data_IF_108840745310
#
_entry.id   IF_108840745310
#
_cell.length_a   1.000
_cell.length_b   1.000
_cell.length_c   1.000
_cell.angle_alpha   90.00
_cell.angle_beta   90.00
_cell.angle_gamma   90.00
#
_symmetry.space_group_name_H-M   'P 1'
#
loop_
_entity.id
_entity.type
_entity.pdbx_description
1 polymer ?
#
# COMPACT_ATOMS: atom_id res chain seq x y z
N UNK A 1 8.50 -7.40 128.07
CA UNK A 1 7.17 -7.44 126.69
C UNK A 1 7.47 -6.49 125.80
N UNK A 2 7.29 -5.53 126.19
CA UNK A 2 7.72 -4.34 125.19
C UNK A 2 9.25 -4.11 123.82
N UNK A 3 9.85 -4.70 124.32
CA UNK A 3 11.07 -5.43 123.14
C UNK A 3 10.58 -6.14 121.67
N UNK A 4 10.17 -7.36 122.52
CA UNK A 4 9.08 -8.20 121.71
C UNK A 4 7.96 -7.59 120.67
N UNK A 5 7.51 -6.83 121.25
CA UNK A 5 6.55 -5.82 120.90
C UNK A 5 6.83 -4.87 119.62
N UNK A 6 8.09 -4.28 119.46
CA UNK A 6 8.66 -3.48 118.92
C UNK A 6 9.09 -4.41 117.37
N UNK A 7 9.71 -5.34 118.11
CA UNK A 7 10.01 -5.88 116.73
C UNK A 7 8.82 -6.90 115.74
N UNK A 8 8.26 -7.13 116.23
CA UNK A 8 6.80 -7.27 115.73
C UNK A 8 6.38 -6.31 114.75
N UNK A 9 6.02 -5.13 115.11
CA UNK A 9 5.67 -3.80 114.97
C UNK A 9 6.74 -3.30 113.50
N UNK A 10 7.68 -3.82 113.87
CA UNK A 10 9.11 -3.54 112.93
C UNK A 10 8.96 -4.60 111.73
N UNK A 11 8.55 -5.58 111.88
CA UNK A 11 8.82 -6.96 110.90
C UNK A 11 7.07 -6.58 110.37
N UNK A 12 6.10 -5.81 110.37
CA UNK A 12 4.89 -5.74 110.07
C UNK A 12 5.39 -4.35 108.99
N UNK A 13 5.86 -3.36 109.70
CA UNK A 13 5.96 -2.26 108.60
C UNK A 13 7.11 -2.84 107.44
N UNK A 14 7.71 -3.82 108.06
CA UNK A 14 8.72 -4.37 106.23
C UNK A 14 7.68 -5.29 105.67
N UNK A 15 7.13 -6.02 106.35
CA UNK A 15 6.13 -6.86 105.19
C UNK A 15 5.08 -5.75 104.36
N UNK A 16 4.29 -4.87 104.61
CA UNK A 16 3.40 -3.94 104.69
C UNK A 16 4.58 -2.62 103.11
N UNK A 17 5.49 -2.94 103.55
CA UNK A 17 6.66 -2.31 102.40
C UNK A 17 7.20 -2.96 101.54
N UNK A 18 7.22 -4.09 101.56
CA UNK A 18 7.55 -5.31 100.54
C UNK A 18 5.87 -5.60 100.02
N UNK A 19 4.76 -5.25 100.41
CA UNK A 19 3.88 -5.91 99.50
C UNK A 19 3.67 -4.50 98.49
N UNK A 20 3.21 -3.01 98.95
CA UNK A 20 3.64 -1.96 98.82
C UNK A 20 4.36 -2.21 97.60
N UNK A 21 5.78 -2.77 97.51
CA UNK A 21 6.91 -2.56 96.19
C UNK A 21 6.05 -3.55 95.23
N UNK A 22 6.07 -4.82 95.50
CA UNK A 22 5.27 -5.52 95.13
C UNK A 22 4.19 -5.31 94.12
N UNK A 23 2.98 -4.84 94.99
CA UNK A 23 1.99 -4.15 94.08
C UNK A 23 2.11 -2.91 92.70
N UNK A 24 3.07 -2.15 92.79
CA UNK A 24 4.06 -1.27 92.46
C UNK A 24 4.30 -2.18 91.47
N UNK A 25 5.22 -2.85 92.00
CA UNK A 25 5.64 -3.66 90.26
C UNK A 25 4.85 -4.30 89.55
N UNK A 26 3.16 -4.61 89.86
CA UNK A 26 2.47 -5.95 89.51
C UNK A 26 2.17 -4.51 88.14
N UNK A 27 1.55 -3.51 89.33
CA UNK A 27 1.06 -2.21 88.48
C UNK A 27 1.78 -1.85 87.18
N UNK A 28 2.95 -2.21 87.34
CA UNK A 28 4.22 -1.53 86.29
C UNK A 28 4.24 -2.45 85.43
N UNK A 29 4.29 -3.83 85.63
CA UNK A 29 4.47 -5.32 84.97
C UNK A 29 3.04 -5.38 83.93
N UNK A 30 2.08 -4.67 84.72
CA UNK A 30 0.42 -4.96 84.09
C UNK A 30 0.71 -3.67 82.69
N UNK A 31 0.85 -2.52 82.80
CA UNK A 31 0.63 -1.40 81.97
C UNK A 31 2.09 -1.76 80.94
N UNK A 32 2.93 -2.22 81.54
CA UNK A 32 3.79 -3.03 80.39
C UNK A 32 3.30 -3.75 79.19
N UNK A 33 2.76 -5.08 79.81
CA UNK A 33 2.17 -5.95 78.85
C UNK A 33 1.03 -5.50 78.30
N UNK A 34 0.40 -4.79 79.04
CA UNK A 34 -0.80 -4.13 78.01
C UNK A 34 -0.22 -3.29 76.91
N UNK A 35 0.86 -2.34 76.84
CA UNK A 35 1.24 -1.88 75.95
C UNK A 35 2.04 -2.06 74.80
N UNK A 36 2.83 -3.79 75.29
CA UNK A 36 3.42 -4.48 74.45
C UNK A 36 2.38 -4.99 73.45
N UNK A 37 0.79 -5.90 74.10
CA UNK A 37 -0.01 -6.43 73.77
C UNK A 37 -0.44 -5.27 72.74
N UNK A 38 -0.74 -3.93 72.89
CA UNK A 38 -1.09 -3.78 71.87
C UNK A 38 -0.26 -3.01 70.97
N UNK A 39 0.67 -3.05 70.89
CA UNK A 39 1.65 -3.05 70.12
C UNK A 39 1.71 -4.57 69.19
N UNK A 40 1.57 -5.30 69.66
CA UNK A 40 1.69 -6.63 69.24
C UNK A 40 0.74 -6.69 67.66
N UNK A 41 -0.57 -6.26 68.55
CA UNK A 41 -2.06 -6.33 68.10
C UNK A 41 -2.03 -4.94 66.27
N UNK A 42 -1.01 -3.80 66.69
CA UNK A 42 -1.08 -2.80 65.55
C UNK A 42 0.31 -3.65 64.55
N UNK A 43 1.06 -4.35 64.96
CA UNK A 43 2.41 -5.14 64.27
C UNK A 43 1.58 -6.00 63.79
N UNK A 44 0.31 -6.84 63.99
CA UNK A 44 -0.52 -7.66 63.07
C UNK A 44 -1.22 -6.91 62.22
N UNK A 45 -2.15 -6.22 62.75
CA UNK A 45 -2.98 -5.76 61.19
C UNK A 45 -1.59 -4.80 60.47
N UNK A 46 -0.66 -4.45 60.58
CA UNK A 46 0.32 -3.95 59.40
C UNK A 46 0.61 -4.76 58.32
N UNK A 47 0.83 -6.24 59.34
CA UNK A 47 1.56 -6.89 58.31
C UNK A 47 0.72 -7.50 57.59
N UNK A 48 -0.78 -7.73 57.72
CA UNK A 48 -1.95 -8.26 57.41
C UNK A 48 -2.24 -7.25 55.99
N UNK A 49 -2.45 -5.86 56.24
CA UNK A 49 -2.75 -4.70 55.62
C UNK A 49 -1.62 -4.69 54.45
N UNK A 50 -0.08 -5.43 54.50
CA UNK A 50 0.37 -5.67 53.11
C UNK A 50 0.70 -6.88 52.69
N UNK A 51 0.46 -7.99 53.51
CA UNK A 51 0.11 -9.10 53.25
C UNK A 51 -1.20 -9.03 51.45
N UNK A 52 -2.42 -8.42 52.01
CA UNK A 52 -3.64 -8.09 51.41
C UNK A 52 -3.10 -7.01 50.17
N UNK A 53 -2.21 -6.03 50.31
CA UNK A 53 -2.17 -5.41 48.96
C UNK A 53 -0.75 -6.18 48.77
N UNK A 54 0.18 -6.75 49.07
CA UNK A 54 1.19 -7.54 47.82
C UNK A 54 0.26 -8.75 47.52
N UNK A 55 -1.37 -9.51 47.37
CA UNK A 55 -1.91 -10.56 47.18
C UNK A 55 -2.75 -9.89 46.02
N UNK A 56 -3.24 -8.30 45.88
CA UNK A 56 -4.23 -7.99 45.19
C UNK A 56 -3.21 -7.34 43.92
N UNK A 57 -1.84 -7.19 44.12
CA UNK A 57 -1.06 -6.44 43.24
C UNK A 57 -0.46 -7.67 42.37
N UNK A 58 0.16 -8.96 43.59
CA UNK A 58 0.11 -10.25 42.24
C UNK A 58 -1.33 -10.93 41.45
N UNK A 59 -2.27 -10.39 42.10
CA UNK A 59 -3.47 -10.95 41.22
C UNK A 59 -3.62 -10.05 39.90
N UNK A 60 -3.58 -8.96 40.30
CA UNK A 60 -3.21 -8.01 39.26
C UNK A 60 -2.52 -8.03 38.11
N UNK A 61 -1.10 -8.26 38.61
CA UNK A 61 -0.07 -9.14 37.73
C UNK A 61 0.02 -9.87 36.63
N UNK A 62 -0.83 -11.31 37.67
CA UNK A 62 -1.14 -12.44 36.98
C UNK A 62 -2.25 -12.11 35.54
N UNK A 63 -3.25 -11.21 36.11
CA UNK A 63 -4.49 -11.21 34.77
C UNK A 63 -3.78 -9.91 34.09
N UNK A 64 -3.02 -9.48 34.24
CA UNK A 64 -2.86 -8.93 33.40
C UNK A 64 -1.27 -9.12 32.18
N UNK A 65 -0.76 -10.45 32.63
CA UNK A 65 0.25 -10.92 32.22
C UNK A 65 -0.62 -12.16 31.19
N UNK A 66 -1.70 -12.50 31.81
CA UNK A 66 -2.83 -14.02 31.17
C UNK A 66 -3.26 -12.54 29.75
N UNK A 67 -3.77 -11.54 30.17
CA UNK A 67 -4.06 -10.71 28.81
C UNK A 67 -3.14 -10.59 27.60
N UNK A 68 -2.04 -10.46 27.97
CA UNK A 68 -1.05 -9.74 27.06
C UNK A 68 -0.34 -11.47 26.24
N UNK A 69 -0.49 -12.60 27.14
CA UNK A 69 -0.46 -13.71 26.68
C UNK A 69 -1.87 -14.41 25.42
N UNK A 70 -2.96 -14.30 26.05
CA UNK A 70 -4.08 -13.65 24.77
C UNK A 70 -3.80 -13.37 23.62
N UNK A 71 -3.15 -12.18 24.03
CA UNK A 71 -2.71 -10.94 22.65
C UNK A 71 -2.11 -11.57 22.25
N UNK A 72 -1.04 -11.82 22.80
CA UNK A 72 0.20 -12.29 21.70
C UNK A 72 -0.29 -13.99 20.98
N UNK A 73 -1.24 -14.47 21.20
CA UNK A 73 -1.50 -15.88 20.54
C UNK A 73 -2.51 -15.65 19.65
N UNK A 74 -3.61 -14.66 19.86
CA UNK A 74 -4.21 -14.04 18.61
C UNK A 74 -3.49 -13.12 17.52
N UNK A 75 -1.84 -12.44 17.81
CA UNK A 75 -1.68 -11.74 16.73
C UNK A 75 -0.97 -12.92 16.05
N UNK A 76 -0.12 -14.03 16.86
CA UNK A 76 0.61 -15.36 15.90
C UNK A 76 -0.41 -15.58 15.41
N UNK A 77 -1.89 -16.15 15.21
CA UNK A 77 -3.13 -16.76 14.80
C UNK A 77 -2.64 -16.14 13.21
N UNK A 78 -3.01 -14.59 13.58
CA UNK A 78 -3.12 -13.75 12.10
C UNK A 78 -2.15 -13.23 11.69
N UNK A 79 -1.09 -13.25 12.39
CA UNK A 79 0.57 -13.38 11.47
C UNK A 79 0.56 -14.86 10.42
N UNK A 80 0.15 -16.08 10.96
CA UNK A 80 0.13 -17.18 10.15
C UNK A 80 -0.99 -17.20 8.95
N UNK A 81 -1.83 -16.44 9.27
CA UNK A 81 -2.80 -16.40 8.19
C UNK A 81 -2.51 -15.60 7.29
N UNK A 82 -1.71 -14.21 7.40
CA UNK A 82 -1.24 -13.52 6.80
C UNK A 82 -0.12 -14.14 5.71
N UNK A 83 0.82 -15.17 6.24
CA UNK A 83 1.81 -15.92 5.58
C UNK A 83 1.35 -16.59 4.59
N UNK A 84 0.14 -17.34 4.79
CA UNK A 84 -0.63 -18.26 4.14
C UNK A 84 -1.39 -17.57 2.41
N UNK A 85 -2.02 -16.11 2.79
CA UNK A 85 -2.50 -15.28 2.02
C UNK A 85 -1.15 -14.56 1.14
N UNK A 86 -0.24 -14.30 1.47
CA UNK A 86 1.23 -14.18 1.09
C UNK A 86 1.61 -14.80 0.01
N UNK A 87 1.54 -15.99 0.84
CA UNK A 87 2.16 -17.44 -0.17
C UNK A 87 1.06 -17.49 -1.71
N UNK A 88 -0.12 -17.87 -1.15
CA UNK A 88 -0.72 -17.37 -2.16
C UNK A 88 -0.66 -16.53 -3.14
N UNK A 89 -0.57 -15.23 -2.87
CA UNK A 89 -0.36 -14.05 -3.85
C UNK A 89 0.79 -14.22 -4.69
N UNK A 90 1.93 -14.67 -3.57
CA UNK A 90 3.19 -14.54 -4.83
C UNK A 90 2.97 -15.89 -5.67
N UNK A 91 1.88 -16.92 -5.42
CA UNK A 91 1.83 -17.88 -6.71
C UNK A 91 1.48 -17.87 -7.52
N UNK A 92 0.54 -16.76 -7.57
CA UNK A 92 -0.68 -16.17 -8.40
C UNK A 92 0.11 -15.16 -9.17
N UNK A 93 0.98 -14.34 -8.37
CA UNK A 93 2.41 -13.40 -9.23
C UNK A 93 2.38 -14.02 -10.41
N UNK A 94 3.57 -15.46 -10.07
CA UNK A 94 4.15 -16.03 -10.75
C UNK A 94 3.59 -16.63 -11.92
N UNK A 95 1.90 -17.42 -11.72
CA UNK A 95 1.25 -18.10 -12.80
C UNK A 95 0.76 -16.65 -13.60
N UNK A 96 0.88 -15.28 -13.17
CA UNK A 96 0.68 -14.52 -14.34
C UNK A 96 1.76 -13.88 -14.91
N UNK A 97 3.05 -13.58 -14.33
CA UNK A 97 4.31 -13.80 -15.04
C UNK A 97 4.42 -15.06 -15.97
N UNK A 98 4.23 -16.24 -16.14
CA UNK A 98 3.91 -17.16 -16.76
C UNK A 98 3.42 -17.35 -18.19
N UNK A 99 2.23 -16.57 -17.80
CA UNK A 99 1.34 -16.43 -18.64
C UNK A 99 1.74 -14.79 -19.39
N UNK A 100 2.22 -13.73 -18.94
CA UNK A 100 2.37 -12.64 -19.31
C UNK A 100 4.08 -13.05 -20.75
N UNK A 101 4.46 -13.91 -20.13
CA UNK A 101 6.17 -14.37 -20.93
C UNK A 101 5.43 -15.26 -22.43
N UNK A 102 4.62 -15.92 -22.15
CA UNK A 102 3.53 -16.81 -23.18
C UNK A 102 2.96 -15.89 -24.05
N UNK A 103 2.28 -14.59 -23.73
CA UNK A 103 1.88 -13.85 -24.41
C UNK A 103 2.68 -12.87 -24.99
N UNK A 104 4.04 -12.63 -24.56
CA UNK A 104 4.99 -11.66 -24.86
C UNK A 104 5.57 -12.89 -26.28
N UNK A 105 5.91 -13.94 -26.08
CA UNK A 105 6.50 -14.88 -27.01
C UNK A 105 5.01 -14.87 -28.40
N UNK A 106 4.38 -14.79 -28.37
CA UNK A 106 2.92 -15.41 -29.02
C UNK A 106 3.08 -13.71 -29.72
N UNK A 107 3.59 -12.34 -29.37
CA UNK A 107 3.32 -11.69 -30.23
C UNK A 107 4.69 -11.09 -30.87
N UNK A 108 5.76 -11.60 -30.52
CA UNK A 108 6.88 -11.87 -31.14
C UNK A 108 6.66 -12.68 -32.41
N UNK A 109 6.20 -13.90 -32.55
CA UNK A 109 6.06 -14.91 -33.18
C UNK A 109 4.91 -13.94 -34.37
N UNK A 110 3.67 -13.35 -33.74
CA UNK A 110 3.30 -12.60 -35.15
C UNK A 110 3.50 -11.52 -35.87
N UNK A 111 4.40 -10.68 -34.99
CA UNK A 111 5.25 -9.60 -35.67
C UNK A 111 6.07 -9.99 -36.52
N UNK A 112 7.08 -11.69 -36.02
CA UNK A 112 7.48 -12.20 -37.65
C UNK A 112 6.94 -12.58 -38.88
N UNK A 113 5.80 -12.86 -38.22
CA UNK A 113 4.64 -13.97 -39.58
C UNK A 113 4.38 -12.48 -39.97
N UNK A 114 3.73 -11.36 -39.75
CA UNK A 114 3.19 -9.92 -40.55
C UNK A 114 4.53 -9.07 -41.00
N UNK A 115 6.00 -9.78 -40.54
CA UNK A 115 6.72 -8.99 -41.67
C UNK A 115 7.38 -10.04 -42.67
N UNK A 116 7.07 -10.98 -42.35
CA UNK A 116 7.56 -12.17 -43.75
C UNK A 116 6.39 -12.22 -44.89
N UNK A 117 4.81 -12.27 -43.93
CA UNK A 117 3.84 -11.39 -45.31
C UNK A 117 4.09 -10.47 -45.72
N UNK A 118 4.08 -9.22 -45.35
CA UNK A 118 4.61 -7.95 -46.01
C UNK A 118 5.73 -8.38 -47.20
N UNK A 119 6.68 -9.12 -46.64
CA UNK A 119 7.51 -9.48 -47.84
C UNK A 119 7.18 -9.60 -48.66
N UNK A 120 6.36 -11.13 -48.41
CA UNK A 120 5.62 -11.85 -49.68
C UNK A 120 4.67 -11.07 -50.36
N UNK A 121 3.69 -10.10 -50.02
CA UNK A 121 3.34 -8.91 -50.60
C UNK A 121 4.08 -7.99 -51.40
N UNK A 122 5.23 -7.72 -51.31
CA UNK A 122 6.30 -6.62 -51.73
C UNK A 122 6.66 -7.49 -53.20
N UNK A 123 7.07 -8.86 -52.94
CA UNK A 123 7.22 -9.64 -53.75
C UNK A 123 6.60 -9.77 -55.05
N UNK A 124 5.50 -9.89 -54.93
CA UNK A 124 4.03 -10.58 -55.36
C UNK A 124 3.56 -9.23 -56.27
N UNK A 125 3.51 -7.71 -55.51
CA UNK A 125 3.66 -6.87 -56.39
C UNK A 125 4.75 -6.37 -57.50
N UNK A 126 5.50 -7.22 -57.09
CA UNK A 126 6.69 -6.63 -58.15
C UNK A 126 6.80 -7.66 -58.77
N UNK A 127 6.19 -9.08 -59.10
CA UNK A 127 5.76 -10.02 -60.44
C UNK A 127 5.21 -9.66 -60.82
N UNK A 128 3.42 -9.18 -59.91
CA UNK A 128 2.59 -8.55 -60.96
C UNK A 128 3.09 -7.52 -62.08
N UNK A 129 3.84 -6.60 -61.54
CA UNK A 129 4.21 -5.04 -62.40
C UNK A 129 5.61 -5.86 -63.77
N UNK A 130 5.92 -6.88 -63.17
CA UNK A 130 6.77 -7.70 -64.12
C UNK A 130 5.77 -7.78 -65.20
N UNK A 131 4.83 -8.94 -64.89
CA UNK A 131 3.92 -9.46 -65.89
C UNK A 131 3.02 -8.16 -66.76
N UNK A 132 2.90 -7.50 -65.98
CA UNK A 132 1.80 -6.09 -66.79
C UNK A 132 2.67 -5.30 -67.29
N UNK A 133 4.04 -5.36 -67.75
CA UNK A 133 5.00 -4.61 -68.41
C UNK A 133 5.12 -5.52 -69.64
N UNK A 134 5.22 -6.80 -69.39
CA UNK A 134 5.36 -7.92 -70.31
C UNK A 134 4.41 -8.10 -71.42
N UNK A 135 2.70 -7.94 -70.45
CA UNK A 135 1.99 -8.08 -71.67
C UNK A 135 1.40 -6.76 -72.08
N UNK A 136 2.01 -5.68 -71.84
CA UNK A 136 1.72 -4.50 -72.45
C UNK A 136 2.53 -4.34 -73.72
N UNK A 137 4.36 -4.98 -73.28
CA UNK A 137 4.97 -5.03 -74.72
C UNK A 137 4.52 -6.02 -75.73
N UNK A 138 4.18 -6.98 -75.30
CA UNK A 138 3.37 -8.20 -76.30
C UNK A 138 2.26 -6.99 -76.81
N UNK A 139 1.33 -6.39 -76.53
CA UNK A 139 0.40 -6.06 -77.06
C UNK A 139 1.06 -4.68 -78.16
N UNK A 140 1.90 -3.75 -77.92
CA UNK A 140 2.42 -3.12 -78.51
C UNK A 140 3.09 -4.19 -79.51
N UNK A 141 3.58 -5.10 -79.98
CA UNK A 141 4.39 -5.61 -80.95
C UNK A 141 3.23 -6.25 -81.37
N UNK A 142 2.20 -6.79 -80.62
CA UNK A 142 1.33 -7.56 -81.65
C UNK A 142 0.73 -6.26 -82.66
N UNK A 143 0.18 -5.10 -81.68
CA UNK A 143 -0.68 -4.02 -82.53
C UNK A 143 0.53 -3.54 -84.16
N UNK A 144 1.98 -3.57 -83.52
CA UNK A 144 2.92 -2.88 -84.26
C UNK A 144 2.94 -4.37 -85.82
N UNK A 145 2.91 -5.66 -85.96
CA UNK A 145 2.99 -6.41 -86.45
C UNK A 145 1.39 -6.50 -87.65
N UNK A 146 0.62 -6.37 -86.87
CA UNK A 146 -0.78 -6.06 -87.45
C UNK A 146 -1.25 -4.64 -88.51
N UNK A 147 -0.42 -3.75 -87.87
CA UNK A 147 -0.61 -2.30 -88.85
C UNK A 147 0.62 -2.60 -89.75
N UNK A 148 1.57 -3.33 -89.74
CA UNK A 148 2.80 -3.42 -90.42
C UNK A 148 2.38 -4.81 -91.40
N UNK A 149 1.69 -5.38 -91.48
CA UNK A 149 0.80 -6.86 -92.23
C UNK A 149 -0.40 -5.89 -93.06
N UNK A 150 -0.60 -4.94 -92.78
CA UNK A 150 -1.56 -3.72 -93.49
C UNK A 150 -0.72 -2.76 -94.48
N UNK A 151 0.13 -2.50 -94.13
CA UNK A 151 1.19 -2.02 -95.17
C UNK A 151 1.59 -2.35 -96.16
N UNK A 152 2.11 -3.71 -96.39
CA UNK A 152 2.57 -4.72 -97.67
C UNK A 152 1.12 -5.17 -98.61
N UNK A 153 -0.20 -4.87 -97.76
CA UNK A 153 -1.23 -5.39 -98.34
C UNK A 153 -2.37 -4.20 -98.07
N UNK A 154 -2.37 -3.19 -99.09
CA UNK A 154 -3.38 -2.71 -100.09
C UNK A 154 -2.54 -1.14 -99.92
N UNK A 155 -2.61 -1.20 -101.24
CA UNK A 155 -3.60 0.18 -102.11
C UNK A 155 -4.46 -0.60 -102.07
N UNK A 156 -6.07 0.53 -101.73
CA UNK A 156 -6.80 0.11 -101.79
C UNK A 156 -8.12 0.41 -100.44
N UNK A 157 -8.06 1.38 -99.61
CA UNK A 157 -9.67 1.74 -99.53
C UNK A 157 -10.48 1.42 -98.45
N UNK A 158 -10.42 1.97 -97.49
CA UNK A 158 -11.96 2.50 -96.41
C UNK A 158 -12.49 2.00 -95.14
N UNK A 159 -12.54 3.06 -94.83
CA UNK A 159 -13.41 3.91 -93.61
C UNK A 159 -13.96 2.17 -92.53
N UNK A 160 -14.15 2.86 -91.17
CA UNK A 160 -15.18 2.21 -90.28
C UNK A 160 -14.92 1.35 -89.53
N UNK A 161 -14.73 1.31 -87.80
CA UNK A 161 -15.44 1.50 -87.15
C UNK A 161 -15.19 2.46 -85.63
N UNK A 162 -15.65 3.26 -85.49
CA UNK A 162 -15.79 3.47 -84.03
C UNK A 162 -16.33 2.38 -83.14
N UNK A 163 -15.48 1.44 -81.97
CA UNK A 163 -15.94 1.32 -80.65
C UNK A 163 -15.42 2.14 -79.45
N UNK A 164 -16.43 2.31 -79.23
CA UNK A 164 -16.71 3.00 -77.68
C UNK A 164 -15.72 1.91 -76.91
N UNK A 165 -14.73 2.66 -76.13
CA UNK A 165 -14.43 1.87 -74.79
C UNK A 165 -15.26 2.69 -73.70
N UNK A 166 -15.72 1.69 -72.40
CA UNK A 166 -16.31 2.39 -71.40
C UNK A 166 -15.56 2.29 -70.35
N UNK A 167 -15.32 3.71 -69.72
CA UNK A 167 -14.34 3.96 -69.10
C UNK A 167 -15.13 2.87 -67.67
N UNK A 168 -13.97 2.16 -67.05
CA UNK A 168 -14.18 1.42 -65.85
C UNK A 168 -13.85 2.64 -64.87
N UNK A 169 -15.03 2.56 -63.81
CA UNK A 169 -14.85 3.85 -62.58
C UNK A 169 -13.98 3.68 -61.71
N UNK A 170 -13.34 5.34 -61.37
CA UNK A 170 -12.37 4.97 -60.46
C UNK A 170 -12.86 4.12 -59.09
N UNK A 171 -12.24 3.32 -58.71
CA UNK A 171 -12.34 2.63 -57.26
C UNK A 171 -11.86 3.95 -56.09
N UNK A 172 -12.59 4.46 -55.76
CA UNK A 172 -12.94 5.15 -54.66
C UNK A 172 -11.91 4.52 -53.88
N UNK A 173 -10.50 5.20 -53.03
CA UNK A 173 -9.55 4.77 -52.22
C UNK A 173 -10.59 5.44 -50.99
N UNK A 174 -11.41 4.63 -50.46
CA UNK A 174 -11.55 4.98 -49.24
C UNK A 174 -10.22 5.39 -48.29
N UNK A 175 -10.02 6.47 -47.54
CA UNK A 175 -9.36 6.66 -46.63
C UNK A 175 -9.34 5.63 -45.33
N UNK A 176 -8.10 5.20 -45.25
CA UNK A 176 -8.29 4.60 -43.71
C UNK A 176 -8.18 5.28 -42.42
N UNK A 177 -9.96 5.45 -41.97
CA UNK A 177 -10.05 5.59 -40.93
C UNK A 177 -9.60 5.77 -39.42
N UNK A 178 -8.70 6.59 -39.51
CA UNK A 178 -7.80 6.73 -38.35
C UNK A 178 -7.90 7.94 -37.44
N UNK A 179 -9.47 7.56 -37.09
CA UNK A 179 -10.02 8.40 -35.97
C UNK A 179 -9.83 7.84 -34.78
N UNK A 180 -8.24 7.79 -34.73
CA UNK A 180 -8.59 7.65 -32.67
C UNK A 180 -8.40 8.99 -32.16
N UNK A 181 -8.95 9.27 -31.33
CA UNK A 181 -9.71 10.46 -31.53
C UNK A 181 -8.34 10.66 -30.52
N UNK A 182 -7.45 12.06 -31.33
CA UNK A 182 -6.99 12.88 -30.67
C UNK A 182 -6.93 14.12 -29.42
N UNK A 183 -7.58 13.08 -28.44
CA UNK A 183 -7.69 14.47 -27.41
C UNK A 183 -6.67 14.82 -27.10
N UNK A 184 -6.21 15.71 -27.07
CA UNK A 184 -5.55 16.69 -27.04
C UNK A 184 -5.70 17.33 -25.67
N UNK A 185 -6.39 16.65 -24.21
CA UNK A 185 -6.50 16.79 -23.70
C UNK A 185 -5.10 17.00 -22.42
N UNK A 186 -5.36 18.53 -21.54
CA UNK A 186 -4.29 19.20 -20.87
C UNK A 186 -3.92 17.66 -19.60
N UNK A 187 -3.04 17.17 -19.39
CA UNK A 187 -3.12 16.15 -18.39
C UNK A 187 -3.12 16.50 -17.19
N UNK A 188 -3.69 16.12 -16.33
CA UNK A 188 -4.03 16.57 -14.81
C UNK A 188 -3.16 16.04 -14.08
N UNK A 189 -2.65 16.55 -12.97
CA UNK A 189 -1.72 16.05 -11.89
C UNK A 189 -2.19 16.41 -10.45
N UNK A 190 -2.54 15.15 -9.94
CA UNK A 190 -3.11 15.28 -8.51
C UNK A 190 -2.05 15.19 -7.51
N UNK A 191 -1.27 16.23 -6.63
CA UNK A 191 -0.55 16.30 -5.80
C UNK A 191 -1.60 16.06 -4.32
N UNK A 192 -0.92 14.60 -3.60
CA UNK A 192 -1.72 14.43 -2.03
C UNK A 192 -0.66 14.66 -1.39
N UNK A 193 -0.71 15.51 -0.62
CA UNK A 193 0.54 15.57 0.41
C UNK A 193 0.29 15.95 1.87
N UNK A 194 0.66 15.23 2.91
CA UNK A 194 0.61 15.81 4.37
C UNK A 194 1.29 17.37 4.71
N UNK A 195 1.58 17.93 5.80
CA UNK A 195 1.68 18.79 5.91
C UNK A 195 3.46 18.68 5.72
N UNK A 196 3.91 17.99 6.19
CA UNK A 196 5.47 17.74 6.24
C UNK A 196 6.00 18.01 4.31
N UNK A 197 4.97 17.39 3.77
CA UNK A 197 5.42 17.59 2.61
C UNK A 197 4.98 19.40 1.88
N UNK A 198 4.17 19.76 2.12
CA UNK A 198 3.41 21.73 1.75
C UNK A 198 4.37 21.85 1.34
N UNK A 199 5.64 22.05 0.97
CA UNK A 199 6.63 23.11 -0.06
C UNK A 199 7.18 22.22 -1.16
N UNK A 200 6.89 20.62 -1.05
CA UNK A 200 6.90 20.07 -2.32
C UNK A 200 6.64 20.44 -3.88
N UNK A 201 4.97 20.88 -3.97
CA UNK A 201 4.60 20.94 -5.33
C UNK A 201 5.28 22.08 -5.80
N UNK A 202 5.80 23.37 -5.53
CA UNK A 202 6.30 24.46 -6.08
C UNK A 202 7.28 23.87 -7.16
N UNK A 203 8.30 23.36 -6.61
CA UNK A 203 9.63 22.69 -7.14
C UNK A 203 9.15 21.46 -8.35
N UNK A 204 8.02 20.56 -7.93
CA UNK A 204 7.94 19.88 -8.63
C UNK A 204 7.10 20.39 -9.67
N UNK A 205 6.56 21.40 -9.87
CA UNK A 205 5.52 22.47 -10.95
C UNK A 205 6.42 23.17 -11.44
N UNK A 206 7.64 23.47 -11.08
CA UNK A 206 8.63 24.11 -11.88
C UNK A 206 9.40 22.71 -12.80
N UNK A 207 10.12 22.05 -12.25
CA UNK A 207 10.83 21.14 -13.24
C UNK A 207 9.73 20.20 -14.16
N UNK A 208 8.55 20.13 -13.62
CA UNK A 208 7.71 19.56 -14.80
C UNK A 208 7.33 20.51 -15.76
N UNK A 209 7.43 21.37 -15.37
CA UNK A 209 7.02 22.31 -16.36
C UNK A 209 8.02 22.55 -17.59
N UNK A 210 9.62 22.46 -17.48
CA UNK A 210 10.69 22.48 -17.94
C UNK A 210 10.61 21.26 -18.86
N UNK A 211 10.24 20.22 -18.21
CA UNK A 211 10.03 19.05 -18.61
C UNK A 211 9.33 18.62 -19.95
N UNK A 212 8.10 19.22 -20.09
CA UNK A 212 7.09 18.98 -21.02
C UNK A 212 7.05 20.03 -21.45
N UNK A 213 6.91 20.05 -22.79
CA UNK A 213 5.94 21.15 -23.96
C UNK A 213 4.90 20.91 -23.88
N UNK A 214 3.88 20.50 -22.85
CA UNK A 214 2.73 20.13 -22.92
C UNK A 214 2.27 20.63 -21.33
N UNK A 215 1.19 21.70 -22.19
CA UNK A 215 0.35 22.10 -20.82
C UNK A 215 -0.26 21.34 -19.70
N UNK A 216 0.40 20.57 -18.44
CA UNK A 216 -0.03 20.17 -17.51
C UNK A 216 -0.86 20.73 -16.15
N UNK A 217 -1.93 20.59 -15.88
CA UNK A 217 -2.20 21.41 -14.78
C UNK A 217 -2.05 20.61 -13.47
N UNK A 218 -1.21 21.23 -12.38
CA UNK A 218 -1.16 20.03 -11.16
C UNK A 218 -1.98 21.25 -10.29
N UNK A 219 -2.27 20.27 -9.32
CA UNK A 219 -3.57 20.08 -8.46
C UNK A 219 -3.08 20.04 -7.02
N UNK A 220 -2.31 20.70 -5.87
CA UNK A 220 -1.68 20.17 -4.40
C UNK A 220 -3.33 20.23 -3.48
N UNK A 221 -3.11 19.26 -2.95
CA UNK A 221 -3.90 19.03 -1.70
C UNK A 221 -3.29 18.93 -0.80
N UNK A 222 -3.88 19.18 0.20
CA UNK A 222 -2.77 19.29 1.52
C UNK A 222 -4.03 18.54 2.88
N UNK A 223 -3.62 17.67 3.25
CA UNK A 223 -4.18 17.25 4.81
C UNK A 223 -3.51 17.13 5.86
N UNK A 224 -3.77 18.37 6.61
CA UNK A 224 -2.59 18.44 7.72
C UNK A 224 -3.42 17.51 8.85
N UNK A 225 -2.31 16.65 9.27
CA UNK A 225 -2.83 15.80 10.38
C UNK A 225 -3.63 14.81 9.90
N UNK A 226 -3.48 14.27 8.68
CA UNK A 226 -4.21 13.14 8.58
C UNK A 226 -3.02 12.35 8.31
N UNK A 227 -3.51 10.68 8.78
CA UNK A 227 -3.01 9.81 8.58
C UNK A 227 -2.67 8.93 7.17
N UNK A 228 -2.22 8.27 6.64
CA UNK A 228 -1.89 8.07 5.40
C UNK A 228 -3.06 7.29 4.96
N UNK A 229 -3.97 6.25 5.25
CA UNK A 229 -5.29 5.68 5.08
C UNK A 229 -6.17 6.93 4.72
N UNK A 230 -6.76 8.18 5.66
CA UNK A 230 -7.43 9.15 5.46
C UNK A 230 -7.03 10.64 4.13
N UNK A 231 -5.50 9.91 3.76
CA UNK A 231 -5.17 10.80 2.36
C UNK A 231 -5.60 9.45 1.37
N UNK A 232 -5.44 8.41 1.63
CA UNK A 232 -5.73 7.27 0.47
C UNK A 232 -7.42 7.82 0.35
N UNK A 233 -8.26 7.15 1.50
CA UNK A 233 -9.67 7.44 1.16
C UNK A 233 -10.03 8.79 0.17
N UNK A 234 -9.08 9.83 0.46
CA UNK A 234 -9.59 11.01 -0.57
C UNK A 234 -9.52 11.01 -1.94
N UNK A 235 -8.26 9.86 -2.39
CA UNK A 235 -7.96 9.38 -3.62
C UNK A 235 -8.94 9.29 -4.39
N UNK A 236 -9.91 8.25 -3.58
CA UNK A 236 -11.11 7.66 -4.80
C UNK A 236 -11.88 8.67 -5.16
N UNK A 237 -12.72 9.85 -4.08
CA UNK A 237 -13.32 11.13 -4.37
C UNK A 237 -12.43 11.99 -5.35
N UNK A 238 -11.55 12.22 -5.47
CA UNK A 238 -10.65 13.14 -6.12
C UNK A 238 -10.29 12.78 -7.44
N UNK A 239 -10.27 11.46 -7.31
CA UNK A 239 -9.98 10.91 -8.69
C UNK A 239 -10.91 10.73 -9.67
N UNK A 240 -12.41 10.70 -9.23
CA UNK A 240 -13.63 10.25 -10.01
C UNK A 240 -13.30 11.14 -11.80
N UNK A 241 -12.83 12.18 -12.01
CA UNK A 241 -12.69 13.00 -13.19
C UNK A 241 -11.17 12.45 -13.57
N UNK A 242 -10.94 11.76 -13.13
CA UNK A 242 -9.45 11.36 -13.88
C UNK A 242 -8.80 10.25 -14.83
N UNK A 243 -8.62 10.25 -15.98
CA UNK A 243 -8.83 9.33 -17.15
C UNK A 243 -7.16 8.65 -17.12
N UNK A 244 -6.68 7.45 -18.30
CA UNK A 244 -5.69 7.13 -18.04
C UNK A 244 -4.50 7.35 -18.46
N UNK A 245 -4.38 9.07 -18.64
CA UNK A 245 -3.23 9.84 -18.85
C UNK A 245 -3.07 10.64 -18.19
N UNK A 246 -4.18 10.55 -16.85
CA UNK A 246 -3.86 11.88 -15.48
C UNK A 246 -2.62 10.73 -14.44
N UNK A 247 -2.33 11.83 -13.73
CA UNK A 247 -1.23 11.13 -12.32
C UNK A 247 -1.69 11.58 -11.00
N UNK A 248 -1.46 10.90 -10.24
CA UNK A 248 -1.76 10.85 -9.04
C UNK A 248 -0.65 10.98 -8.16
N UNK A 249 0.20 11.96 -7.30
CA UNK A 249 1.12 11.64 -6.57
C UNK A 249 1.09 11.65 -5.28
N UNK A 250 1.19 10.29 -4.61
CA UNK A 250 0.98 10.56 -2.94
C UNK A 250 2.30 10.97 -2.25
N UNK A 251 2.34 11.69 -1.20
CA UNK A 251 3.35 12.02 -0.41
C UNK A 251 2.96 12.03 1.54
N UNK A 252 2.36 11.11 1.89
CA UNK A 252 1.91 11.00 3.28
C UNK A 252 2.47 9.79 3.58
N UNK A 253 2.54 10.04 5.16
CA UNK A 253 2.78 8.81 5.96
C UNK A 253 3.63 9.67 7.22
N UNK A 254 4.24 10.72 7.11
CA UNK A 254 4.95 11.30 8.44
C UNK A 254 3.73 11.39 9.94
N UNK A 255 2.68 11.44 9.59
CA UNK A 255 2.16 11.66 10.94
C UNK A 255 1.34 10.40 11.49
N UNK A 256 1.59 9.06 10.55
CA UNK A 256 1.35 7.64 11.09
C UNK A 256 3.05 7.20 11.85
N UNK A 257 4.17 7.47 11.22
CA UNK A 257 5.28 7.38 12.52
C UNK A 257 5.47 8.16 13.72
N UNK A 258 4.71 9.93 13.27
CA UNK A 258 4.53 10.60 14.53
C UNK A 258 3.48 9.85 15.82
N UNK A 259 2.37 9.54 15.14
CA UNK A 259 1.41 8.51 16.17
C UNK A 259 1.80 7.46 16.78
N UNK A 260 3.00 6.52 16.25
CA UNK A 260 3.23 5.23 16.54
C UNK A 260 4.23 5.86 17.55
N UNK A 261 5.38 7.04 17.42
CA UNK A 261 6.20 7.14 18.36
C UNK A 261 5.89 7.57 19.90
N UNK A 262 4.46 8.66 19.36
CA UNK A 262 3.94 9.17 20.45
C UNK A 262 3.23 8.28 21.47
N UNK A 263 2.47 7.07 21.06
CA UNK A 263 1.97 6.33 21.82
C UNK A 263 2.91 5.29 22.26
N UNK A 264 4.25 5.50 21.99
CA UNK A 264 5.72 4.12 22.62
C UNK A 264 5.87 5.02 23.87
N UNK A 265 5.68 6.71 23.69
CA UNK A 265 6.22 6.75 24.80
C UNK A 265 5.04 7.45 25.86
N UNK A 266 4.31 6.84 25.69
CA UNK A 266 2.95 6.67 26.95
C UNK A 266 3.13 5.59 27.47
N UNK A 267 3.71 4.45 26.98
CA UNK A 267 3.35 3.50 27.73
C UNK A 267 4.45 2.73 28.19
N UNK A 268 5.83 3.69 28.52
CA UNK A 268 6.89 3.46 29.35
C UNK A 268 6.59 4.62 30.41
#
# INVERSE_FOLDING_TARGET
>A
MEAKDKYIEELQLRCDEMEHRFQIELQRLSTEVNDKTSHIARLKRRTQDFEDSAFEAERELEYRMKKQSDEILSLNKNIVGLLGKNSDAIKNIKDLEDKNEDMVKKLQDLKKLHSELLTSIDSLEKERDYYLNDLKACKLDCFNIQTGLHREKSHKETQCYSSTFVEDAPIETVPPDSSAPQVYGTRKILFLSDEQNRYMANPLRSELSKVSNKKLKIEHIIKSGAQFSGVIDSVIDLSQNFTSLDFIIIAAGSNDVKWQCSSYKRNN
#
